data_IF_001895283772
#
_entry.id   IF_001895283772
#
_cell.length_a   1.000
_cell.length_b   1.000
_cell.length_c   1.000
_cell.angle_alpha   90.00
_cell.angle_beta   90.00
_cell.angle_gamma   90.00
#
_symmetry.space_group_name_H-M   'P 1'
#
loop_
_entity.id
_entity.type
_entity.pdbx_description
1 polymer ?
#
# COMPACT_ATOMS: atom_id res chain seq x y z
N UNK A 1 -13.62 8.80 22.65
CA UNK A 1 -12.74 9.58 20.97
C UNK A 1 -12.30 8.14 20.33
N UNK A 2 -12.58 7.75 18.60
CA UNK A 2 -11.66 6.93 18.22
C UNK A 2 -10.65 6.61 18.65
N UNK A 3 -9.78 6.72 19.07
CA UNK A 3 -8.47 6.85 19.56
C UNK A 3 -8.62 5.95 21.14
N UNK A 4 -8.93 6.87 21.75
CA UNK A 4 -9.62 5.95 23.29
C UNK A 4 -9.99 4.78 23.16
N UNK A 5 -10.80 4.42 21.88
CA UNK A 5 -11.39 3.34 21.72
C UNK A 5 -10.49 2.00 21.56
N UNK A 6 -9.34 2.62 20.23
CA UNK A 6 -8.50 1.57 20.07
C UNK A 6 -7.66 1.10 21.47
N UNK A 7 -7.10 2.11 22.15
CA UNK A 7 -6.31 1.84 23.21
C UNK A 7 -6.94 0.86 24.26
N UNK A 8 -8.28 0.92 24.41
CA UNK A 8 -8.97 -0.50 25.42
C UNK A 8 -9.33 -1.42 24.58
N UNK A 9 -8.62 -1.56 23.56
CA UNK A 9 -8.86 -3.08 22.48
C UNK A 9 -8.05 -4.37 22.94
N UNK A 10 -8.26 -4.79 23.86
CA UNK A 10 -7.79 -6.21 24.89
C UNK A 10 -8.01 -7.65 24.51
N UNK A 11 -8.41 -7.32 23.29
CA UNK A 11 -9.39 -9.34 22.84
C UNK A 11 -9.30 -8.90 21.66
N UNK A 12 -9.30 -10.35 21.07
CA UNK A 12 -9.25 -10.90 19.67
C UNK A 12 -10.93 -9.89 19.30
N UNK A 13 -11.38 -10.73 20.17
CA UNK A 13 -13.35 -10.03 20.10
C UNK A 13 -13.84 -8.90 20.13
N UNK A 14 -12.84 -8.15 20.63
CA UNK A 14 -13.16 -6.54 20.93
C UNK A 14 -12.55 -6.05 20.04
N UNK A 15 -11.88 -6.50 19.58
CA UNK A 15 -11.02 -6.20 18.10
C UNK A 15 -11.84 -6.19 17.08
N UNK A 16 -12.66 -7.33 16.58
CA UNK A 16 -13.42 -7.58 15.67
C UNK A 16 -14.69 -6.89 15.54
N UNK A 17 -15.07 -6.95 16.82
CA UNK A 17 -16.58 -5.88 16.54
C UNK A 17 -16.50 -4.51 16.96
N UNK A 18 -14.70 -3.92 17.23
CA UNK A 18 -14.73 -2.93 16.88
C UNK A 18 -14.51 -2.27 15.19
N UNK A 19 -13.81 -3.62 14.51
CA UNK A 19 -13.37 -3.53 13.29
C UNK A 19 -15.11 -3.49 12.34
N UNK A 20 -15.64 -4.65 12.67
CA UNK A 20 -17.02 -4.51 12.14
C UNK A 20 -18.34 -3.78 12.03
N UNK A 21 -18.19 -2.75 13.02
CA UNK A 21 -18.95 -1.70 13.20
C UNK A 21 -18.34 -0.48 12.94
N UNK A 22 -17.06 0.16 13.20
CA UNK A 22 -16.44 1.27 12.43
C UNK A 22 -15.96 1.47 11.32
N UNK A 23 -15.07 0.57 11.12
CA UNK A 23 -14.27 0.24 9.46
C UNK A 23 -14.96 -0.14 8.81
N UNK A 24 -15.41 -1.62 9.14
CA UNK A 24 -15.85 -2.54 7.91
C UNK A 24 -16.91 -3.38 8.43
N UNK A 25 -18.41 -3.59 8.15
CA UNK A 25 -19.28 -4.23 8.39
C UNK A 25 -18.89 -5.89 8.13
N UNK A 26 -17.55 -6.11 7.01
CA UNK A 26 -17.40 -7.30 6.56
C UNK A 26 -16.15 -8.22 7.35
N UNK A 27 -15.54 -6.90 8.38
CA UNK A 27 -14.80 -7.56 9.29
C UNK A 27 -15.13 -8.31 10.58
N UNK A 28 -15.72 -9.12 10.42
CA UNK A 28 -16.52 -9.90 11.08
C UNK A 28 -15.14 -10.85 11.78
N UNK A 29 -15.84 -11.20 12.88
CA UNK A 29 -14.44 -11.74 13.64
C UNK A 29 -14.19 -13.30 13.21
N UNK A 30 -14.75 -13.48 12.47
CA UNK A 30 -14.83 -15.11 11.57
C UNK A 30 -13.81 -14.70 10.43
N UNK A 31 -14.28 -13.32 9.66
CA UNK A 31 -13.52 -12.99 8.58
C UNK A 31 -11.72 -13.01 9.03
N UNK A 32 -11.46 -11.98 10.19
CA UNK A 32 -10.26 -11.88 10.99
C UNK A 32 -9.66 -12.44 11.60
N UNK A 33 -10.14 -13.41 12.45
CA UNK A 33 -9.41 -14.78 12.99
C UNK A 33 -9.76 -15.80 12.79
N UNK A 34 -10.25 -16.24 11.61
CA UNK A 34 -10.81 -17.64 11.04
C UNK A 34 -11.55 -18.52 12.40
N UNK A 35 -12.47 -19.63 12.20
CA UNK A 35 -12.64 -20.98 12.76
C UNK A 35 -12.13 -22.15 13.51
N UNK A 36 -10.59 -22.01 12.92
CA UNK A 36 -10.07 -23.25 12.88
C UNK A 36 -8.90 -22.88 14.01
N UNK A 37 -8.53 -21.43 14.04
CA UNK A 37 -7.64 -21.29 15.29
C UNK A 37 -8.95 -20.78 16.79
N UNK A 38 -8.86 -21.43 17.77
CA UNK A 38 -9.45 -20.14 18.80
C UNK A 38 -8.55 -19.74 19.23
N UNK A 39 -8.43 -18.33 18.47
CA UNK A 39 -7.52 -17.31 19.03
C UNK A 39 -8.59 -16.60 20.19
N UNK A 40 -7.87 -17.55 21.30
CA UNK A 40 -7.88 -17.09 22.42
C UNK A 40 -7.60 -15.50 22.60
N UNK A 41 -7.37 -15.49 24.03
CA UNK A 41 -7.26 -14.42 23.99
C UNK A 41 -5.55 -14.13 24.45
N UNK A 42 -5.11 -15.39 24.52
CA UNK A 42 -3.55 -15.52 24.66
C UNK A 42 -2.60 -15.43 23.83
N UNK A 43 -3.67 -15.34 22.53
CA UNK A 43 -2.60 -15.05 21.29
C UNK A 43 -2.67 -13.55 20.49
N UNK A 44 -3.53 -13.27 22.03
CA UNK A 44 -3.97 -11.29 20.97
C UNK A 44 -2.77 -10.54 20.85
N UNK A 45 -1.17 -10.78 21.24
CA UNK A 45 -0.32 -9.74 21.29
C UNK A 45 0.38 -10.19 20.01
N UNK A 46 -0.08 -11.64 19.45
CA UNK A 46 0.33 -12.24 18.25
C UNK A 46 0.05 -11.74 16.74
N UNK A 47 -1.08 -11.52 16.85
CA UNK A 47 -2.55 -11.15 15.44
C UNK A 47 -2.36 -9.36 15.41
N UNK A 48 -2.21 -8.59 17.13
CA UNK A 48 -2.89 -7.03 17.28
C UNK A 48 -1.66 -6.45 17.79
N UNK A 49 -1.23 -5.70 16.72
CA UNK A 49 -0.41 -4.91 17.36
C UNK A 49 -0.65 -3.75 17.01
N UNK A 50 -0.85 -2.48 18.36
CA UNK A 50 -0.90 -0.94 18.69
C UNK A 50 0.24 -0.14 18.83
N UNK A 51 -0.10 0.71 18.16
CA UNK A 51 1.61 1.68 17.59
C UNK A 51 1.20 2.99 17.03
N UNK A 52 1.76 3.84 17.06
CA UNK A 52 1.86 4.92 16.09
C UNK A 52 2.59 4.89 14.91
N UNK A 53 2.10 4.25 13.92
CA UNK A 53 2.83 3.59 12.47
C UNK A 53 3.09 5.35 11.54
N UNK A 54 2.52 6.23 11.94
CA UNK A 54 2.75 7.60 11.02
C UNK A 54 3.02 8.72 11.70
N UNK A 55 4.08 8.21 13.24
CA UNK A 55 4.51 9.26 13.87
C UNK A 55 3.25 10.71 13.98
N UNK A 56 2.09 10.42 13.98
CA UNK A 56 1.00 11.72 14.32
C UNK A 56 0.35 11.76 15.66
N UNK A 57 1.28 10.93 16.78
CA UNK A 57 0.57 10.69 18.16
C UNK A 57 -0.50 10.22 18.47
N UNK A 58 -0.99 9.35 17.64
CA UNK A 58 -2.16 8.69 18.18
C UNK A 58 -2.12 7.22 17.44
N UNK A 59 -2.33 6.31 18.78
CA UNK A 59 -1.75 4.57 18.05
C UNK A 59 -3.01 4.23 17.02
N UNK A 60 -2.03 3.50 15.95
CA UNK A 60 -2.83 2.80 15.04
C UNK A 60 -3.26 1.24 15.24
N UNK A 61 -3.90 1.06 14.84
CA UNK A 61 -4.35 -0.97 15.12
C UNK A 61 -3.79 -1.29 14.00
N UNK A 62 -2.93 -2.25 13.71
CA UNK A 62 -2.34 -3.39 12.98
C UNK A 62 -2.92 -4.96 13.62
N UNK A 63 -3.81 -5.34 12.53
CA UNK A 63 -4.51 -6.97 12.83
C UNK A 63 -3.88 -7.50 11.50
N UNK A 64 -2.60 -8.70 12.10
CA UNK A 64 -2.11 -9.46 11.14
C UNK A 64 -2.64 -10.82 11.28
N UNK A 65 -3.54 -11.19 11.35
CA UNK A 65 -4.17 -12.53 11.64
C UNK A 65 -4.36 -13.23 10.07
N UNK A 66 -5.17 -13.76 9.61
CA UNK A 66 -5.12 -15.18 8.61
C UNK A 66 -5.20 -14.54 7.38
N UNK A 67 -6.11 -13.60 6.98
CA UNK A 67 -6.16 -12.77 5.63
C UNK A 67 -7.50 -11.89 6.02
N UNK A 68 -7.41 -10.33 5.62
CA UNK A 68 -6.54 -9.23 5.36
C UNK A 68 -5.85 -8.99 6.02
N UNK A 69 -4.54 -8.40 6.20
CA UNK A 69 -3.62 -7.83 6.91
C UNK A 69 -4.58 -5.87 6.67
N UNK A 70 -4.85 -5.62 8.56
CA UNK A 70 -5.81 -4.72 8.23
C UNK A 70 -5.27 -3.45 8.74
N UNK A 71 -4.23 -2.42 8.64
CA UNK A 71 -4.09 -0.96 8.90
C UNK A 71 -5.00 -0.29 9.47
N UNK A 72 -5.04 0.30 10.76
CA UNK A 72 -6.03 1.65 10.47
C UNK A 72 -5.42 2.76 11.43
N UNK A 73 -5.16 3.41 10.48
CA UNK A 73 -4.24 4.93 10.78
C UNK A 73 -5.61 5.79 11.45
N UNK A 74 -4.64 6.03 12.91
CA UNK A 74 -6.10 6.58 13.14
C UNK A 74 -5.34 8.67 13.43
N UNK A 75 -6.73 9.20 12.45
CA UNK A 75 -5.96 10.29 12.81
C UNK A 75 -5.89 11.31 13.57
N UNK A 76 -7.37 10.92 14.93
CA UNK A 76 -7.68 11.89 15.67
C UNK A 76 -9.30 11.98 15.71
N UNK A 77 -9.88 12.62 16.57
CA UNK A 77 -11.23 13.27 16.23
C UNK A 77 -12.36 12.46 15.70
N UNK A 78 -12.72 11.09 15.66
CA UNK A 78 -12.98 10.17 14.73
C UNK A 78 -12.49 9.64 13.43
N UNK A 79 -11.45 10.66 12.97
CA UNK A 79 -11.15 10.27 12.23
C UNK A 79 -10.13 9.19 11.81
N UNK A 80 -10.12 8.36 10.52
CA UNK A 80 -9.32 7.04 10.42
C UNK A 80 -9.63 6.91 8.35
N UNK A 81 -8.01 5.88 8.31
CA UNK A 81 -7.65 5.91 7.29
C UNK A 81 -7.20 4.53 7.63
N UNK A 82 -8.25 3.67 6.81
CA UNK A 82 -7.68 1.67 6.36
C UNK A 82 -6.85 1.81 5.16
N UNK A 83 -5.60 0.91 5.63
CA UNK A 83 -4.87 0.53 4.63
C UNK A 83 -4.96 -0.64 4.05
N UNK A 84 -5.39 -0.68 2.89
CA UNK A 84 -5.36 -2.17 2.47
C UNK A 84 -4.29 -2.64 2.25
N UNK A 85 -3.60 -3.01 2.50
CA UNK A 85 -2.59 -3.97 2.21
C UNK A 85 -2.57 -5.32 2.24
N UNK A 86 -3.51 -5.44 0.89
CA UNK A 86 -3.70 -6.70 -0.09
C UNK A 86 -5.13 -6.70 -0.35
N UNK A 87 -5.76 -6.88 -1.44
CA UNK A 87 -6.90 -7.18 -2.21
C UNK A 87 -6.97 -8.43 -2.90
N UNK A 88 -6.53 -9.57 -3.28
CA UNK A 88 -6.18 -10.26 -3.89
C UNK A 88 -6.71 -11.77 -2.95
N UNK A 89 -8.19 -12.20 -3.78
CA UNK A 89 -9.00 -13.35 -3.39
C UNK A 89 -8.27 -14.44 -4.07
N UNK A 90 -6.92 -14.81 -4.12
CA UNK A 90 -6.12 -15.32 -5.00
C UNK A 90 -5.08 -16.08 -4.07
N UNK A 91 -5.21 -17.32 -3.14
CA UNK A 91 -3.89 -17.78 -2.67
C UNK A 91 -2.80 -18.62 -3.95
N UNK A 92 -1.46 -17.55 -3.94
CA UNK A 92 -0.74 -17.67 -3.76
C UNK A 92 0.40 -18.25 -3.11
N UNK A 93 1.20 -19.50 -3.13
CA UNK A 93 1.85 -19.69 -2.27
C UNK A 93 2.88 -18.57 -1.94
N UNK A 94 2.94 -17.60 -2.53
CA UNK A 94 4.13 -16.19 -2.63
C UNK A 94 4.13 -15.35 -2.10
N UNK A 95 3.00 -15.45 -1.03
CA UNK A 95 2.25 -14.12 -0.57
C UNK A 95 3.40 -13.34 0.35
N UNK A 96 3.51 -11.95 0.30
CA UNK A 96 4.46 -11.31 1.28
C UNK A 96 3.58 -11.79 2.39
N UNK A 97 4.52 -12.09 3.67
CA UNK A 97 4.03 -11.74 5.43
C UNK A 97 4.39 -10.83 5.98
N UNK A 98 3.92 -10.12 6.87
CA UNK A 98 4.31 -9.24 7.96
C UNK A 98 4.96 -10.11 8.60
N UNK A 99 6.08 -9.80 8.86
CA UNK A 99 6.91 -10.80 9.72
C UNK A 99 7.40 -9.98 11.12
N UNK A 100 7.30 -8.75 11.22
CA UNK A 100 7.62 -7.91 12.20
C UNK A 100 8.01 -6.64 11.68
N UNK A 101 7.23 -5.62 12.92
CA UNK A 101 7.50 -3.93 12.99
C UNK A 101 8.40 -4.28 13.70
N UNK A 102 9.84 -3.44 12.92
CA UNK A 102 10.58 -2.62 13.58
C UNK A 102 10.64 -1.10 13.78
N UNK A 103 11.63 -0.81 14.92
CA UNK A 103 11.85 0.67 15.50
C UNK A 103 13.07 0.99 14.83
N UNK A 104 13.29 2.11 13.57
CA UNK A 104 14.35 2.70 13.43
C UNK A 104 14.63 3.72 13.63
N UNK A 105 15.02 4.57 14.33
CA UNK A 105 14.87 5.77 15.28
C UNK A 105 13.61 5.93 15.73
N UNK A 106 12.75 7.09 15.11
CA UNK A 106 11.58 7.05 15.56
C UNK A 106 10.54 7.08 14.29
N UNK A 107 10.85 5.85 13.11
CA UNK A 107 9.78 5.35 12.43
C UNK A 107 9.98 3.98 12.70
N UNK A 108 8.71 3.69 12.64
CA UNK A 108 8.02 1.82 12.64
C UNK A 108 7.87 1.65 11.30
N UNK A 109 9.01 0.48 11.10
CA UNK A 109 9.08 0.09 9.70
C UNK A 109 8.42 -1.65 9.75
N UNK A 110 7.36 -1.56 9.05
CA UNK A 110 6.49 -2.63 8.65
C UNK A 110 7.62 -4.14 7.68
N UNK A 111 8.46 -5.32 8.49
CA UNK A 111 8.95 -5.96 7.72
C UNK A 111 8.37 -7.09 6.80
N UNK A 112 8.26 -7.43 5.87
CA UNK A 112 7.65 -8.28 5.06
C UNK A 112 8.45 -9.70 4.78
N UNK A 113 8.05 -10.68 4.49
CA UNK A 113 9.03 -11.77 4.17
C UNK A 113 8.10 -12.35 2.92
N UNK A 114 8.81 -12.69 1.96
CA UNK A 114 8.27 -13.06 0.68
C UNK A 114 8.51 -14.05 0.09
N UNK A 115 8.04 -15.47 0.31
CA UNK A 115 8.71 -17.08 0.01
C UNK A 115 9.17 -16.74 -1.91
N UNK A 116 10.58 -17.07 -2.26
CA UNK A 116 10.65 -16.62 -4.03
C UNK A 116 11.07 -18.14 -4.13
N UNK A 117 10.79 -18.47 -5.36
CA UNK A 117 11.15 -20.18 -5.69
C UNK A 117 12.55 -19.99 -6.34
N UNK A 118 13.20 -21.07 -6.02
CA UNK A 118 14.72 -20.57 -6.68
C UNK A 118 15.34 -20.07 -8.11
N UNK A 119 14.22 -20.35 -8.93
CA UNK A 119 14.46 -19.58 -10.50
C UNK A 119 13.68 -17.99 -10.31
N UNK A 120 13.54 -17.58 -9.18
CA UNK A 120 13.40 -15.69 -9.41
C UNK A 120 14.43 -15.21 -9.05
N UNK A 121 15.57 -16.13 -8.18
CA UNK A 121 16.32 -15.42 -7.45
C UNK A 121 17.53 -13.72 -8.18
N UNK A 122 17.62 -13.72 -9.36
CA UNK A 122 18.27 -12.91 -10.20
C UNK A 122 17.48 -11.14 -10.40
N UNK A 123 16.40 -11.05 -9.47
CA UNK A 123 15.70 -10.10 -9.64
C UNK A 123 15.51 -9.28 -7.91
N UNK A 124 15.81 -10.03 -6.78
CA UNK A 124 15.86 -9.25 -5.44
C UNK A 124 16.69 -8.83 -4.83
N UNK A 125 16.49 -7.59 -4.17
CA UNK A 125 17.51 -6.96 -3.88
C UNK A 125 18.10 -7.33 -2.38
N UNK A 126 17.30 -7.70 -2.24
CA UNK A 126 17.37 -8.43 -0.21
C UNK A 126 16.69 -10.27 -0.45
N UNK A 127 17.30 -10.84 0.15
CA UNK A 127 17.17 -11.99 0.57
C UNK A 127 17.81 -12.73 1.62
N UNK A 128 16.74 -12.90 2.60
CA UNK A 128 17.46 -13.72 3.77
C UNK A 128 16.44 -15.49 3.45
N UNK A 129 18.05 -16.17 4.23
CA UNK A 129 17.96 -18.01 3.99
C UNK A 129 17.57 -18.15 5.48
N UNK A 130 16.13 -19.00 5.43
CA UNK A 130 16.16 -20.04 6.39
C UNK A 130 16.16 -21.55 6.33
N UNK A 131 17.15 -22.06 7.10
CA UNK A 131 18.02 -23.23 6.42
C UNK A 131 16.70 -24.40 6.84
N UNK A 132 17.32 -25.42 6.70
CA UNK A 132 16.15 -26.62 6.53
C UNK A 132 15.13 -26.64 7.16
N UNK A 133 14.07 -26.00 6.55
CA UNK A 133 12.51 -25.98 6.45
C UNK A 133 12.21 -27.42 5.71
N UNK A 134 10.98 -27.48 6.21
CA UNK A 134 9.93 -28.05 5.44
C UNK A 134 9.01 -27.25 4.48
N UNK A 135 9.50 -27.66 3.10
CA UNK A 135 8.51 -27.44 2.41
C UNK A 135 7.90 -27.94 1.18
N UNK A 136 6.56 -28.38 0.80
CA UNK A 136 6.03 -28.51 -0.22
C UNK A 136 7.00 -28.50 -1.27
N UNK A 137 7.45 -30.03 -2.20
CA UNK A 137 8.01 -30.04 -3.42
C UNK A 137 7.56 -30.65 -4.67
N UNK A 138 7.53 -29.94 -5.78
CA UNK A 138 6.58 -30.74 -6.91
C UNK A 138 7.35 -31.56 -7.72
N UNK A 139 7.38 -32.56 -7.68
CA UNK A 139 7.88 -33.81 -8.50
C UNK A 139 7.48 -33.94 -9.93
N UNK A 140 8.48 -32.97 -10.70
CA UNK A 140 8.25 -32.83 -12.57
C UNK A 140 8.16 -34.61 -12.75
N UNK A 141 8.83 -35.44 -12.40
CA UNK A 141 8.38 -36.74 -12.97
C UNK A 141 7.63 -37.22 -12.48
N UNK A 142 6.84 -37.46 -11.26
CA UNK A 142 6.12 -37.82 -10.84
C UNK A 142 4.80 -37.37 -10.45
N UNK A 143 5.08 -36.12 -10.84
CA UNK A 143 3.46 -35.47 -11.11
C UNK A 143 2.85 -35.27 -9.39
N UNK A 144 4.05 -35.14 -8.10
CA UNK A 144 3.20 -35.66 -7.30
C UNK A 144 4.36 -34.35 -6.46
N UNK A 145 3.42 -34.38 -5.14
CA UNK A 145 4.12 -32.75 -4.22
C UNK A 145 4.30 -33.39 -3.30
N UNK A 146 5.70 -33.75 -3.00
CA UNK A 146 5.98 -34.40 -0.98
C UNK A 146 6.82 -33.05 -0.91
N UNK A 147 6.55 -33.12 0.58
CA UNK A 147 7.39 -32.69 2.01
C UNK A 147 8.45 -32.90 1.61
N UNK A 148 9.43 -31.89 1.38
CA UNK A 148 11.25 -31.80 1.31
C UNK A 148 12.10 -30.98 2.36
N UNK A 149 13.02 -31.35 2.70
CA UNK A 149 13.85 -30.33 4.01
C UNK A 149 14.61 -29.51 2.75
N UNK A 150 14.34 -28.43 2.90
CA UNK A 150 15.44 -27.51 2.10
C UNK A 150 15.38 -26.30 2.56
N UNK A 151 16.44 -25.61 2.16
CA UNK A 151 16.48 -23.68 2.38
C UNK A 151 15.83 -23.13 1.69
N UNK A 152 14.96 -22.40 2.68
CA UNK A 152 13.74 -21.32 1.79
C UNK A 152 14.23 -20.09 2.07
N UNK A 153 14.20 -19.64 0.68
CA UNK A 153 14.59 -18.35 0.26
C UNK A 153 13.31 -17.45 0.20
N UNK A 154 13.49 -16.04 1.29
CA UNK A 154 12.42 -15.34 1.39
C UNK A 154 12.89 -13.29 0.69
N UNK A 155 12.26 -12.92 -0.12
CA UNK A 155 12.50 -11.65 -0.64
C UNK A 155 12.15 -10.71 0.76
N UNK A 156 13.16 -10.05 1.08
CA UNK A 156 12.40 -8.75 2.32
C UNK A 156 11.98 -7.66 1.95
N UNK A 157 11.00 -6.81 2.10
CA UNK A 157 11.27 -5.60 1.80
C UNK A 157 10.21 -4.87 3.20
N UNK A 158 11.01 -3.65 3.34
CA UNK A 158 10.96 -2.93 4.23
C UNK A 158 10.34 -2.01 4.19
N UNK A 159 9.04 -1.52 4.61
CA UNK A 159 7.56 -0.87 4.20
C UNK A 159 7.31 -0.08 5.65
N UNK A 160 6.78 1.40 5.48
CA UNK A 160 6.63 2.24 6.73
C UNK A 160 5.28 3.46 6.22
N UNK A 161 4.37 3.87 6.77
CA UNK A 161 3.93 4.66 6.67
C UNK A 161 4.39 6.06 6.32
N UNK A 162 3.96 6.57 5.32
CA UNK A 162 4.59 8.29 4.92
C UNK A 162 2.88 8.69 4.01
N UNK A 163 2.81 9.70 4.63
CA UNK A 163 1.77 10.55 3.94
C UNK A 163 0.59 9.97 4.25
N UNK A 164 0.44 9.21 5.23
CA UNK A 164 -1.15 8.32 4.78
C UNK A 164 -1.10 6.95 4.47
N UNK A 165 -0.19 7.00 3.32
CA UNK A 165 0.07 5.53 2.62
C UNK A 165 0.98 4.71 3.19
N UNK A 166 0.49 3.16 2.82
CA UNK A 166 1.94 2.37 3.00
C UNK A 166 3.48 2.45 1.37
N UNK A 167 4.58 2.61 1.96
CA UNK A 167 5.28 2.88 0.75
C UNK A 167 6.79 2.05 1.64
N UNK A 168 7.43 2.37 0.55
CA UNK A 168 8.99 1.64 0.45
C UNK A 168 9.42 2.02 1.78
N UNK A 169 10.59 1.50 2.60
CA UNK A 169 11.28 2.51 3.81
C UNK A 169 12.64 2.68 2.97
N UNK A 170 12.93 4.02 3.76
CA UNK A 170 14.23 4.57 2.95
C UNK A 170 14.69 5.13 4.23
N UNK A 171 16.20 4.41 4.11
CA UNK A 171 17.17 5.00 5.66
C UNK A 171 17.60 6.31 4.91
N UNK A 172 17.92 6.92 3.65
CA UNK A 172 18.35 8.23 3.09
C UNK A 172 17.47 9.26 3.53
N UNK A 173 17.77 10.59 3.13
CA UNK A 173 16.96 11.93 3.26
C UNK A 173 17.16 12.18 1.63
N UNK A 174 15.78 11.68 0.95
CA UNK A 174 15.63 11.80 -0.16
C UNK A 174 16.07 13.63 -0.24
N UNK A 175 16.87 13.57 -1.71
CA UNK A 175 17.37 15.21 -1.99
C UNK A 175 15.88 15.84 -2.83
N UNK A 176 15.51 16.16 -1.91
CA UNK A 176 14.48 17.79 -2.18
C UNK A 176 14.55 17.91 -3.50
N UNK A 177 13.74 17.46 -4.74
CA UNK A 177 13.74 18.06 -5.90
C UNK A 177 11.98 19.05 -6.11
N UNK A 178 12.36 20.48 -6.42
CA UNK A 178 11.40 21.41 -6.05
C UNK A 178 10.63 20.82 -7.58
N UNK A 179 9.33 20.51 -6.91
CA UNK A 179 8.53 20.32 -8.03
C UNK A 179 7.66 21.53 -8.57
N UNK A 180 7.56 21.69 -10.02
CA UNK A 180 6.82 22.74 -10.93
C UNK A 180 5.29 22.90 -10.84
N UNK A 181 5.73 21.71 -11.52
CA UNK A 181 4.36 21.14 -12.33
C UNK A 181 4.09 19.70 -12.45
N UNK A 182 2.88 18.55 -11.92
CA UNK A 182 2.65 17.68 -12.41
C UNK A 182 1.36 17.63 -13.25
N UNK A 183 1.73 16.90 -13.60
CA UNK A 183 0.64 16.31 -14.75
C UNK A 183 0.03 14.57 -14.43
N UNK A 184 -0.93 13.83 -14.28
CA UNK A 184 -1.39 13.06 -14.46
C UNK A 184 -2.62 12.97 -15.46
N UNK A 185 -2.99 11.66 -16.40
CA UNK A 185 -4.26 11.10 -16.83
C UNK A 185 -3.93 9.68 -16.73
N UNK A 186 -5.25 9.44 -16.90
CA UNK A 186 -5.55 7.75 -17.35
C UNK A 186 -5.81 7.44 -18.67
N UNK A 187 -5.91 6.49 -19.11
CA UNK A 187 -6.87 5.93 -20.40
C UNK A 187 -7.89 4.91 -19.43
N UNK A 188 -9.14 4.91 -20.87
CA UNK A 188 -9.77 3.92 -20.65
C UNK A 188 -9.66 2.17 -20.58
N UNK A 189 -10.28 1.47 -19.92
CA UNK A 189 -10.47 0.00 -19.37
C UNK A 189 -11.52 -0.87 -19.89
N UNK A 190 -11.77 -1.89 -20.13
CA UNK A 190 -12.69 -2.97 -20.37
C UNK A 190 -14.14 -2.51 -19.46
N UNK A 191 -13.67 -2.00 -18.38
CA UNK A 191 -15.01 -1.91 -17.19
C UNK A 191 -15.09 -0.60 -17.21
N UNK A 192 -15.28 -0.07 -16.11
CA UNK A 192 -15.31 1.20 -15.30
C UNK A 192 -14.62 2.01 -14.53
N UNK A 193 -13.09 1.66 -15.40
CA UNK A 193 -12.18 2.68 -14.74
C UNK A 193 -12.41 3.90 -15.00
N UNK A 194 -11.97 5.12 -14.13
CA UNK A 194 -12.20 6.73 -14.03
C UNK A 194 -11.12 7.15 -15.13
N UNK A 195 -11.80 7.79 -16.66
CA UNK A 195 -10.60 8.66 -17.31
C UNK A 195 -10.65 9.92 -16.91
N UNK A 196 -9.97 10.37 -17.00
CA UNK A 196 -9.64 11.39 -16.08
C UNK A 196 -7.70 12.28 -16.58
N UNK A 197 -8.29 13.46 -16.17
CA UNK A 197 -6.46 14.42 -16.15
C UNK A 197 -6.49 15.34 -14.84
N UNK A 198 -5.52 15.20 -14.80
CA UNK A 198 -5.03 16.71 -13.43
C UNK A 198 -3.40 17.17 -14.19
N UNK A 199 -3.90 18.73 -13.64
CA UNK A 199 -2.73 19.62 -13.85
C UNK A 199 -2.87 20.38 -13.01
N UNK A 200 -1.68 20.05 -11.88
CA UNK A 200 -1.26 20.45 -10.65
C UNK A 200 0.23 21.63 -10.92
N UNK A 201 -0.36 22.59 -9.72
CA UNK A 201 1.27 23.83 -10.19
C UNK A 201 1.70 24.05 -8.99
N UNK A 202 2.77 24.58 -8.60
CA UNK A 202 3.60 24.67 -7.29
C UNK A 202 2.87 25.39 -6.51
N UNK A 203 1.78 26.11 -6.69
CA UNK A 203 0.78 27.25 -6.52
C UNK A 203 -0.26 26.47 -6.22
N UNK A 204 -0.26 25.37 -5.86
CA UNK A 204 -2.03 24.89 -5.60
C UNK A 204 -2.80 24.56 -6.62
N UNK A 205 -3.00 25.55 -7.60
CA UNK A 205 -4.01 25.55 -8.80
C UNK A 205 -4.28 24.10 -9.65
N UNK A 206 -4.96 23.48 -9.65
CA UNK A 206 -5.47 22.28 -9.92
C UNK A 206 -6.52 22.61 -11.10
N UNK A 207 -5.90 22.24 -12.19
CA UNK A 207 -6.64 21.72 -13.33
C UNK A 207 -7.28 20.47 -13.63
N UNK A 208 -8.94 20.04 -12.91
CA UNK A 208 -9.29 18.76 -13.35
C UNK A 208 -10.38 18.93 -14.44
N UNK A 209 -10.01 17.77 -15.69
CA UNK A 209 -10.84 17.30 -16.76
C UNK A 209 -11.24 16.23 -16.78
N UNK A 210 -12.75 15.37 -16.29
CA UNK A 210 -13.52 14.38 -16.09
C UNK A 210 -13.83 14.10 -17.95
N UNK A 211 -13.57 13.00 -18.16
CA UNK A 211 -13.83 12.16 -18.69
C UNK A 211 -15.35 10.76 -18.88
N UNK A 212 -15.18 10.22 -18.59
CA UNK A 212 -15.82 9.09 -18.59
C UNK A 212 -15.47 8.32 -17.15
N UNK A 213 -16.60 7.85 -16.16
CA UNK A 213 -16.73 7.05 -15.24
C UNK A 213 -16.31 7.90 -13.81
N UNK A 214 -16.43 9.25 -14.13
CA UNK A 214 -16.04 9.99 -12.65
C UNK A 214 -16.86 10.91 -12.26
N UNK A 215 -17.05 11.34 -10.84
CA UNK A 215 -18.25 11.83 -10.47
C UNK A 215 -18.20 13.22 -11.15
N UNK A 216 -17.26 14.07 -11.42
CA UNK A 216 -17.32 14.68 -12.54
C UNK A 216 -17.14 14.97 -13.80
N UNK A 217 -18.06 15.52 -14.50
CA UNK A 217 -17.36 15.19 -15.89
C UNK A 217 -16.75 16.67 -16.68
N UNK A 218 -16.40 16.96 -17.75
CA UNK A 218 -15.82 17.96 -18.05
C UNK A 218 -14.47 18.58 -17.35
N UNK A 219 -14.30 20.20 -17.09
CA UNK A 219 -13.04 21.49 -17.13
C UNK A 219 -13.57 21.62 -15.73
N UNK A 220 -13.00 21.82 -14.68
CA UNK A 220 -12.87 22.11 -13.44
C UNK A 220 -11.45 22.65 -12.72
N UNK A 221 -11.43 23.88 -12.41
CA UNK A 221 -10.50 24.25 -11.59
C UNK A 221 -10.70 24.60 -10.31
N UNK A 222 -9.85 24.47 -9.09
CA UNK A 222 -9.79 24.87 -7.77
C UNK A 222 -8.39 25.05 -7.19
N UNK A 223 -8.35 25.58 -5.86
CA UNK A 223 -6.98 24.96 -5.49
C UNK A 223 -7.08 24.53 -4.42
N UNK A 224 -6.05 23.11 -4.68
CA UNK A 224 -6.15 22.19 -4.15
C UNK A 224 -5.40 22.23 -2.08
N UNK A 225 -6.39 21.97 -1.37
CA UNK A 225 -6.22 22.14 0.20
C UNK A 225 -4.58 21.99 0.52
N UNK A 226 -4.29 22.72 1.38
CA UNK A 226 -2.37 22.42 1.89
C UNK A 226 -2.29 20.88 2.01
N UNK A 227 -2.87 20.48 2.91
CA UNK A 227 -2.51 19.20 3.64
C UNK A 227 -2.33 18.08 2.35
N UNK A 228 -3.40 18.19 1.25
CA UNK A 228 -3.79 17.29 0.61
C UNK A 228 -2.44 17.21 -0.68
N UNK A 229 -2.07 18.80 -0.84
CA UNK A 229 -0.76 19.10 -1.90
C UNK A 229 0.63 18.82 -1.21
N UNK A 230 0.46 18.85 0.00
CA UNK A 230 1.73 18.63 0.54
C UNK A 230 1.79 17.14 0.51
N UNK A 231 1.20 16.30 1.27
CA UNK A 231 0.96 15.17 1.01
C UNK A 231 1.29 14.48 -0.01
N UNK A 232 0.74 15.04 -1.33
CA UNK A 232 0.77 14.47 -2.73
C UNK A 232 2.58 14.72 -3.19
N UNK A 233 2.61 16.00 -3.01
CA UNK A 233 4.60 16.20 -3.27
C UNK A 233 5.31 15.59 -2.57
N UNK A 234 5.01 15.72 -1.52
CA UNK A 234 5.84 15.44 0.08
C UNK A 234 5.94 13.62 -0.61
N UNK A 235 5.11 12.71 -1.31
CA UNK A 235 5.20 11.35 -1.57
C UNK A 235 6.09 11.33 -3.12
N UNK A 236 5.58 12.07 -3.78
CA UNK A 236 6.56 12.13 -4.85
C UNK A 236 7.78 12.37 -5.02
N UNK A 237 8.15 13.62 -3.77
CA UNK A 237 9.78 13.74 -3.23
C UNK A 237 10.15 12.38 -2.81
N UNK A 238 10.01 11.58 -1.66
CA UNK A 238 9.97 10.14 -1.25
C UNK A 238 10.16 9.45 -1.83
N UNK A 239 9.48 9.45 -3.16
CA UNK A 239 9.65 8.10 -4.46
C UNK A 239 10.81 8.73 -4.86
N UNK A 240 11.22 9.42 -4.93
CA UNK A 240 12.45 9.54 -5.98
C UNK A 240 12.61 9.58 -7.63
N UNK A 241 11.32 9.58 -7.84
CA UNK A 241 10.80 9.41 -9.00
C UNK A 241 11.23 9.31 -10.19
N UNK A 242 12.59 10.34 -10.35
CA UNK A 242 13.49 9.88 -11.55
C UNK A 242 14.43 8.59 -11.44
N UNK A 243 14.45 7.93 -10.56
CA UNK A 243 15.28 6.49 -10.62
C UNK A 243 14.60 5.67 -11.33
N UNK A 244 12.93 5.55 -10.90
CA UNK A 244 11.80 4.66 -11.37
C UNK A 244 12.45 4.49 -12.83
N UNK A 245 11.61 3.20 -13.39
CA UNK A 245 11.60 3.11 -15.26
C UNK A 245 10.84 3.88 -15.30
N UNK A 246 10.60 4.15 -16.94
CA UNK A 246 9.89 4.82 -17.46
C UNK A 246 8.36 4.82 -17.59
N UNK A 247 8.51 3.23 -17.61
CA UNK A 247 7.18 2.46 -17.88
C UNK A 247 6.97 1.34 -17.05
N UNK A 248 6.28 1.01 -16.98
CA UNK A 248 5.36 -0.71 -15.98
C UNK A 248 4.66 -0.99 -16.84
N UNK A 249 4.49 -2.47 -16.99
CA UNK A 249 2.94 -3.05 -17.58
C UNK A 249 2.95 -4.48 -16.65
N UNK A 250 1.68 -4.51 -16.27
CA UNK A 250 1.11 -5.67 -16.33
C UNK A 250 1.14 -7.24 -17.69
N UNK A 251 0.67 -7.85 -17.40
CA UNK A 251 1.04 -9.29 -18.22
C UNK A 251 -0.01 -9.89 -18.83
N UNK A 252 -1.24 -8.82 -18.31
CA UNK A 252 -2.46 -8.80 -18.83
C UNK A 252 -3.14 -8.24 -19.47
N UNK A 253 -4.30 -8.31 -20.00
CA UNK A 253 -5.00 -7.66 -20.94
C UNK A 253 -6.46 -5.85 -20.41
N UNK A 254 -6.40 -5.37 -20.99
CA UNK A 254 -7.73 -4.96 -21.02
C UNK A 254 -7.75 -3.76 -19.50
N UNK A 255 -6.59 -3.84 -19.05
CA UNK A 255 -6.68 -2.71 -17.81
C UNK A 255 -6.62 -1.17 -17.90
N UNK A 256 -6.40 -0.08 -17.63
CA UNK A 256 -6.33 1.22 -17.94
C UNK A 256 -4.86 1.43 -17.45
N UNK A 257 -4.40 2.66 -18.32
CA UNK A 257 -2.76 3.00 -18.01
C UNK A 257 -2.94 4.17 -16.90
N UNK A 258 -2.06 4.60 -16.78
CA UNK A 258 -1.80 6.15 -15.98
C UNK A 258 -0.55 6.34 -16.57
N UNK A 259 -0.43 7.62 -16.93
CA UNK A 259 0.49 8.66 -17.17
C UNK A 259 1.11 9.55 -16.32
N UNK A 260 1.48 9.67 -15.72
CA UNK A 260 2.78 10.75 -14.50
C UNK A 260 3.38 11.27 -15.03
N UNK A 261 3.39 12.54 -15.21
CA UNK A 261 4.57 13.59 -15.44
C UNK A 261 4.49 14.83 -14.87
N UNK A 262 6.38 14.69 -14.27
CA UNK A 262 6.71 15.80 -13.26
C UNK A 262 7.56 16.53 -14.03
N UNK A 263 7.29 18.36 -14.03
CA UNK A 263 8.38 19.09 -14.69
C UNK A 263 9.09 19.25 -12.67
N UNK A 264 10.39 19.47 -12.63
CA UNK A 264 11.01 20.30 -11.75
C UNK A 264 11.70 21.51 -11.99
N UNK A 265 11.32 22.31 -10.98
CA UNK A 265 12.17 23.62 -11.20
C UNK A 265 12.67 23.89 -11.75
N UNK A 266 14.23 23.17 -11.82
CA UNK A 266 15.45 23.18 -12.63
C UNK A 266 15.19 22.78 -13.93
N UNK A 267 14.14 22.08 -14.42
CA UNK A 267 13.72 22.44 -16.09
C UNK A 267 13.77 20.71 -16.59
N UNK A 268 13.99 19.83 -15.11
CA UNK A 268 14.16 18.08 -15.59
C UNK A 268 12.92 18.50 -15.72
N UNK A 269 12.26 16.89 -16.70
CA UNK A 269 11.23 16.13 -16.84
C UNK A 269 11.20 14.95 -16.73
N UNK A 270 10.46 14.11 -16.08
CA UNK A 270 10.15 12.62 -15.47
C UNK A 270 8.91 12.37 -15.84
N UNK A 271 8.50 11.55 -16.60
CA UNK A 271 7.31 10.42 -17.39
C UNK A 271 7.47 9.35 -16.81
N UNK A 272 6.33 8.59 -16.35
CA UNK A 272 6.00 7.11 -15.93
C UNK A 272 4.89 6.73 -16.67
N UNK A 273 4.73 6.02 -17.50
CA UNK A 273 3.70 5.11 -17.93
C UNK A 273 3.39 4.19 -17.48
N UNK A 274 2.41 3.56 -16.60
CA UNK A 274 1.66 2.56 -16.17
C UNK A 274 0.60 1.18 -16.36
N UNK A 275 1.05 0.76 -17.01
CA UNK A 275 0.10 -0.20 -17.35
C UNK A 275 -0.61 -0.91 -16.48
N UNK A 276 -1.90 -1.22 -16.06
CA UNK A 276 -2.31 -1.72 -14.75
C UNK A 276 -2.20 -1.29 -13.27
N UNK A 277 -1.65 0.19 -13.32
CA UNK A 277 -1.27 0.81 -12.35
C UNK A 277 -0.53 0.08 -11.15
N UNK A 278 0.40 -0.99 -11.82
CA UNK A 278 0.56 -2.13 -10.43
C UNK A 278 2.31 -1.16 -10.50
N UNK A 279 3.16 -0.76 -10.74
CA UNK A 279 4.34 -0.43 -10.67
C UNK A 279 5.32 -0.56 -9.13
N UNK A 280 5.25 0.45 -9.02
CA UNK A 280 6.30 0.14 -7.96
C UNK A 280 5.26 0.38 -6.00
N UNK A 281 5.21 0.02 -5.17
CA UNK A 281 4.63 0.62 -4.08
C UNK A 281 4.08 1.93 -3.58
N UNK A 282 5.65 2.63 -4.36
CA UNK A 282 5.61 4.10 -4.29
C UNK A 282 4.24 4.51 -5.28
N UNK A 283 5.08 4.31 -5.79
CA UNK A 283 3.98 4.76 -7.17
C UNK A 283 2.64 4.29 -7.30
N UNK A 284 2.21 2.97 -6.54
CA UNK A 284 0.76 2.78 -6.44
C UNK A 284 0.30 4.00 -4.86
N UNK A 285 0.78 4.27 -4.42
CA UNK A 285 0.46 5.29 -3.40
C UNK A 285 0.47 6.35 -3.55
N UNK A 286 1.53 6.70 -5.16
CA UNK A 286 0.55 8.33 -5.88
C UNK A 286 -0.49 8.14 -6.36
N UNK A 287 -0.28 6.85 -6.92
CA UNK A 287 -1.90 6.82 -7.57
C UNK A 287 -3.24 6.78 -6.83
N UNK A 288 -2.85 6.33 -5.45
CA UNK A 288 -3.94 6.30 -4.53
C UNK A 288 -4.46 7.88 -4.22
N UNK A 289 -3.75 8.83 -3.96
CA UNK A 289 -3.98 10.10 -3.84
C UNK A 289 -4.55 10.95 -4.74
N UNK A 290 -4.20 10.32 -6.39
CA UNK A 290 -4.60 10.86 -7.52
C UNK A 290 -5.78 10.64 -7.48
N UNK A 291 -6.42 9.05 -7.27
CA UNK A 291 -7.74 8.68 -7.50
C UNK A 291 -8.61 9.52 -6.47
N UNK A 292 -8.14 9.79 -5.05
CA UNK A 292 -8.17 10.21 -3.80
C UNK A 292 -9.14 11.87 -4.33
N UNK A 293 -8.50 12.55 -4.90
CA UNK A 293 -8.62 13.89 -5.58
C UNK A 293 -9.62 14.12 -6.60
N UNK A 294 -9.56 12.85 -7.50
CA UNK A 294 -10.65 12.33 -9.04
C UNK A 294 -11.53 12.44 -7.86
N UNK A 295 -11.64 11.57 -6.56
CA UNK A 295 -13.48 11.21 -6.49
C UNK A 295 -13.75 12.00 -5.34
N UNK A 296 -13.18 13.48 -5.13
CA UNK A 296 -13.08 14.29 -4.66
C UNK A 296 -13.84 15.56 -5.15
N UNK A 297 -13.88 15.79 -6.42
CA UNK A 297 -13.97 16.51 -7.49
C UNK A 297 -15.60 16.38 -7.60
N UNK A 298 -16.13 17.54 -6.74
CA UNK A 298 -17.68 17.35 -7.66
C UNK A 298 -18.29 18.17 -8.25
#
# INVERSE_FOLDING_TARGET
MFGQTIDELNSNKKVAKFLEKEINKKYTFKEVFDKEVEADDEDFEYFVKKTDLDNNGFIDLVVNAYVPLIIVLNNGDKNYKELNFRNTKFFSDNEPELDSIAEIGNEKVLIFETEIQEFDDEEYPSIKIKENQEALSYNSKTKESEWTIRDVKYKVDSLTVKFGEIVEYKNNKSKVNKIKELYFSTTGCFGTCPIFEIKLDSERNLEYNGKRFTNHSGMKSFRLNQTDYDNLIGLIEYTELKKLKNSYSVNWTDDQTGILKVIYENGDVKEVQDYGLQGTINLKAIYTKLFEINKNVK
#
